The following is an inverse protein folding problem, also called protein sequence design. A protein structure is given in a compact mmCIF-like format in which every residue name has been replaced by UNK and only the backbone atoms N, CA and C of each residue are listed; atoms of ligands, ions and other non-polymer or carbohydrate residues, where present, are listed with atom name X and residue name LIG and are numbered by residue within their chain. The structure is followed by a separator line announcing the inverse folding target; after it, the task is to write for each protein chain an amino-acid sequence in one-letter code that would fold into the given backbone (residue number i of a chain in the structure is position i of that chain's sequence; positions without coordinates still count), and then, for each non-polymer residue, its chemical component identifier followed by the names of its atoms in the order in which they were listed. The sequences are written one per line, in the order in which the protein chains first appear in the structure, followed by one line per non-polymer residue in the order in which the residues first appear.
data_IF_952639944624
#
_entry.id   IF_952639944624
#
_cell.length_a   1.000
_cell.length_b   1.000
_cell.length_c   1.000
_cell.angle_alpha   90.00
_cell.angle_beta   90.00
_cell.angle_gamma   90.00
#
_symmetry.space_group_name_H-M   'P 1'
#
loop_
_entity.id
_entity.type
_entity.pdbx_description
1 polymer ?
#
# COMPACT_ATOMS: atom_id res chain seq x y z
N UNK A 1 -9.81 2.72 -0.70
CA UNK A 1 -9.56 3.37 1.06
C UNK A 1 -8.55 4.54 0.40
N UNK A 2 -8.87 5.67 0.98
CA UNK A 2 -8.05 6.85 1.07
C UNK A 2 -7.72 7.12 2.64
N UNK A 3 -6.65 7.92 2.32
CA UNK A 3 -6.25 9.26 4.05
C UNK A 3 -5.12 9.28 3.98
N UNK A 4 -5.17 9.84 5.23
CA UNK A 4 -3.41 10.49 5.16
C UNK A 4 -2.62 10.14 6.30
N UNK A 5 -1.51 10.08 6.64
CA UNK A 5 -0.69 9.60 7.45
C UNK A 5 -0.09 10.96 7.99
N UNK A 6 0.62 10.71 9.70
CA UNK A 6 1.56 11.91 9.88
C UNK A 6 2.91 11.45 9.74
N UNK A 7 3.37 9.84 9.24
CA UNK A 7 4.62 9.09 8.81
C UNK A 7 5.13 9.98 7.39
N UNK A 8 6.06 10.20 6.97
CA UNK A 8 6.28 9.92 6.11
C UNK A 8 6.48 8.90 4.99
N UNK A 9 6.46 9.39 3.57
CA UNK A 9 6.40 8.17 2.90
C UNK A 9 7.09 6.89 2.96
N UNK A 10 8.81 7.24 3.51
CA UNK A 10 9.36 6.10 3.62
C UNK A 10 8.80 5.19 4.96
N UNK A 11 8.76 5.94 5.66
CA UNK A 11 7.90 5.23 7.43
C UNK A 11 6.91 4.26 7.15
N UNK A 12 6.28 5.08 6.48
CA UNK A 12 4.22 4.34 6.20
C UNK A 12 4.47 3.24 4.77
N UNK A 13 5.28 3.39 3.98
CA UNK A 13 5.48 2.31 2.65
C UNK A 13 6.57 1.25 3.77
N UNK A 14 7.63 1.63 4.61
CA UNK A 14 8.22 0.74 5.25
C UNK A 14 7.40 -0.04 6.21
N UNK A 15 6.87 0.14 6.91
CA UNK A 15 5.76 -0.36 7.49
C UNK A 15 4.67 -1.18 6.98
N UNK A 16 4.17 -1.11 6.23
CA UNK A 16 3.07 -1.62 5.44
C UNK A 16 3.68 -2.37 4.33
N UNK A 17 4.72 -2.40 3.54
CA UNK A 17 5.63 -3.53 3.39
C UNK A 17 5.97 -4.43 3.85
N UNK A 18 6.51 -4.27 5.09
CA UNK A 18 6.78 -5.33 5.92
C UNK A 18 5.81 -6.58 6.19
N UNK A 19 4.86 -5.87 6.76
CA UNK A 19 3.10 -6.46 7.11
C UNK A 19 2.68 -7.11 5.88
N UNK A 20 2.53 -6.82 4.64
CA UNK A 20 2.45 -7.64 4.06
C UNK A 20 3.12 -8.61 3.16
N UNK A 21 4.62 -8.53 3.27
CA UNK A 21 5.97 -9.79 2.80
C UNK A 21 5.79 -10.65 3.86
N UNK A 22 5.80 -9.88 5.19
CA UNK A 22 5.15 -11.07 5.96
C UNK A 22 3.91 -11.97 6.38
N UNK A 23 3.21 -11.52 5.49
CA UNK A 23 2.11 -12.63 5.50
C UNK A 23 2.21 -13.57 3.96
N UNK A 24 3.55 -13.46 3.01
CA UNK A 24 4.01 -14.24 2.34
C UNK A 24 3.66 -14.20 1.03
N UNK A 25 2.75 -12.56 0.93
CA UNK A 25 2.49 -12.33 -0.30
C UNK A 25 3.88 -11.40 -1.07
N UNK A 26 3.76 -11.86 -2.42
CA UNK A 26 4.82 -11.37 -3.04
C UNK A 26 4.50 -9.86 -3.42
N UNK A 27 5.21 -8.91 -2.94
CA UNK A 27 5.20 -7.71 -2.97
C UNK A 27 6.33 -6.95 -4.28
N UNK A 28 6.10 -5.61 -5.11
CA UNK A 28 6.95 -4.84 -5.55
C UNK A 28 6.76 -3.79 -4.98
N UNK A 29 7.25 -2.92 -5.54
CA UNK A 29 7.60 -1.38 -4.88
C UNK A 29 7.81 -0.31 -6.23
N UNK A 30 7.13 0.40 -6.96
CA UNK A 30 7.36 1.34 -8.10
C UNK A 30 7.77 2.85 -7.68
N UNK A 31 8.65 3.60 -7.89
CA UNK A 31 8.88 4.90 -7.74
C UNK A 31 8.08 5.47 -8.28
N UNK A 32 6.87 6.46 -8.15
CA UNK A 32 6.07 7.66 -9.08
C UNK A 32 6.23 8.70 -8.18
N UNK A 33 5.39 9.88 -8.98
CA UNK A 33 5.70 11.03 -8.65
C UNK A 33 5.32 11.37 -7.51
N UNK A 34 6.25 11.83 -6.61
CA UNK A 34 6.02 12.50 -5.00
C UNK A 34 5.43 11.60 -4.21
N UNK A 35 5.94 10.18 -4.77
CA UNK A 35 5.79 8.87 -3.71
C UNK A 35 6.07 7.47 -4.11
N UNK A 36 5.85 6.48 -3.74
CA UNK A 36 5.90 5.07 -3.84
C UNK A 36 4.31 4.59 -4.19
N UNK A 37 4.55 3.44 -5.12
CA UNK A 37 3.29 1.80 -5.61
C UNK A 37 3.48 1.26 -4.32
N UNK A 38 3.14 0.35 -3.55
CA UNK A 38 2.93 -1.28 -3.43
C UNK A 38 2.33 -1.99 -3.81
N UNK A 39 2.50 -3.13 -4.40
CA UNK A 39 2.23 -3.52 -5.69
C UNK A 39 1.85 -5.11 -5.33
N UNK A 40 0.93 -5.83 -5.34
CA UNK A 40 0.61 -7.08 -5.22
C UNK A 40 0.33 -7.73 -6.32
N UNK A 41 1.62 -8.23 -6.99
CA UNK A 41 0.93 -9.10 -8.55
C UNK A 41 -0.06 -10.13 -8.52
N UNK A 42 -0.75 -10.28 -9.98
CA UNK A 42 -1.44 -11.68 -10.52
C UNK A 42 -0.94 -11.94 -11.15
N UNK A 43 -0.93 -13.75 -10.81
CA UNK A 43 0.05 -14.38 -11.69
C UNK A 43 -0.85 -14.64 -13.68
N UNK A 44 -1.63 -13.74 -13.31
CA UNK A 44 -2.48 -13.60 -14.87
C UNK A 44 -2.38 -12.16 -15.55
N UNK A 45 -0.95 -11.37 -14.60
CA UNK A 45 -1.09 -10.23 -15.43
C UNK A 45 -2.06 -9.05 -14.34
N UNK A 46 -1.44 -7.93 -14.36
CA UNK A 46 -1.93 -6.92 -13.16
C UNK A 46 -1.83 -6.48 -11.77
N UNK A 47 -2.37 -6.39 -11.27
CA UNK A 47 -2.24 -6.60 -9.93
C UNK A 47 -4.09 -6.51 -9.06
N UNK A 48 -3.82 -7.36 -8.17
CA UNK A 48 -5.10 -7.74 -7.00
C UNK A 48 -5.18 -6.10 -6.19
N UNK A 49 -3.67 -5.70 -5.83
CA UNK A 49 -3.72 -4.68 -4.77
C UNK A 49 -2.77 -3.56 -5.40
N UNK A 50 -2.98 -1.94 -5.26
CA UNK A 50 -2.31 -0.80 -5.29
C UNK A 50 -2.55 0.03 -4.12
N UNK A 51 -1.46 -0.16 -3.29
CA UNK A 51 -1.32 1.41 -2.71
C UNK A 51 -0.25 1.98 -3.04
N UNK A 52 -0.93 3.42 -3.43
CA UNK A 52 0.01 4.48 -3.77
C UNK A 52 -0.36 5.28 -2.52
N UNK A 53 1.27 5.83 -1.93
CA UNK A 53 1.72 6.95 -0.98
C UNK A 53 2.31 8.06 -1.37
N UNK A 54 1.99 8.82 -1.17
CA UNK A 54 2.58 10.44 -1.46
C UNK A 54 2.79 11.52 -0.80
N UNK A 55 3.54 12.10 -1.11
CA UNK A 55 4.01 13.63 0.56
C UNK A 55 2.97 13.97 0.23
N UNK A 56 2.14 14.85 1.64
CA UNK A 56 1.33 15.17 1.77
C UNK A 56 1.52 16.52 3.22
N UNK A 57 2.33 17.67 2.68
CA UNK A 57 1.93 18.25 3.97
C UNK A 57 3.19 18.01 4.97
N UNK A 58 3.12 17.60 6.53
CA UNK A 58 4.39 17.14 7.20
C UNK A 58 4.12 15.96 6.97
N UNK A 59 3.55 14.89 6.40
CA UNK A 59 3.15 13.40 6.09
C UNK A 59 3.07 13.44 4.90
N UNK A 60 1.98 11.99 4.96
CA UNK A 60 1.65 11.32 3.58
C UNK A 60 0.50 11.47 3.26
N UNK A 61 -0.22 11.13 2.01
CA UNK A 61 -1.38 10.83 1.99
C UNK A 61 -1.08 9.47 1.41
N UNK A 62 -1.76 8.76 1.42
CA UNK A 62 -2.62 7.03 0.40
C UNK A 62 -4.13 6.49 0.14
N UNK A 63 -3.77 5.94 -0.52
CA UNK A 63 -4.68 5.51 -1.58
C UNK A 63 -4.31 3.80 -1.69
N UNK A 64 -5.43 3.11 -1.45
CA UNK A 64 -6.15 1.67 -1.47
C UNK A 64 -6.39 1.20 -2.27
N UNK A 65 -6.29 1.13 -3.29
CA UNK A 65 -7.41 0.18 -4.67
C UNK A 65 -7.18 -1.35 -4.76
N UNK A 66 -8.61 -2.10 -4.46
CA UNK A 66 -8.54 -3.19 -4.31
C UNK A 66 -9.00 -3.36 -5.64
N UNK A 67 -8.35 -4.79 -6.40
CA UNK A 67 -9.39 -4.92 -7.78
C UNK A 67 -10.66 -5.90 -7.54
N UNK A 68 -10.86 -5.99 -6.79
CA UNK A 68 -12.55 -7.00 -6.28
C UNK A 68 -12.18 -6.92 -4.99
N UNK A 69 -12.34 -5.86 -3.66
CA UNK A 69 -12.43 -6.09 -2.79
C UNK A 69 -13.50 -7.20 -1.78
N UNK A 70 -14.21 -8.10 -2.53
CA UNK A 70 -14.66 -9.17 -1.79
C UNK A 70 -13.87 -10.48 -1.61
N UNK A 71 -12.65 -10.33 -2.47
CA UNK A 71 -11.94 -11.69 -2.92
C UNK A 71 -10.64 -11.06 -2.35
N UNK A 72 -10.40 -9.69 -1.95
CA UNK A 72 -9.42 -9.78 -1.27
C UNK A 72 -8.91 -9.44 0.38
N UNK A 73 -8.01 -10.31 0.94
CA UNK A 73 -7.86 -10.41 1.84
C UNK A 73 -7.81 -9.12 3.38
N UNK A 74 -8.44 -8.87 3.83
CA UNK A 74 -8.64 -7.80 4.68
C UNK A 74 -7.25 -7.02 5.80
N UNK A 75 -6.62 -7.91 5.41
CA UNK A 75 -4.66 -8.02 5.97
C UNK A 75 -4.21 -6.33 5.12
N UNK A 76 -4.73 -6.58 4.11
CA UNK A 76 -4.08 -5.67 3.17
C UNK A 76 -4.42 -4.44 3.39
N UNK A 77 -5.96 -3.75 3.89
CA UNK A 77 -6.62 -2.87 4.90
C UNK A 77 -6.17 -2.72 6.18
N UNK A 78 -6.07 -3.55 6.83
CA UNK A 78 -5.81 -3.92 8.25
C UNK A 78 -4.41 -3.30 8.64
N UNK A 79 -3.40 -3.52 7.64
CA UNK A 79 -2.20 -3.52 7.61
C UNK A 79 -2.02 -1.68 7.33
N UNK A 80 -2.57 -1.22 6.49
CA UNK A 80 -2.68 0.28 6.05
C UNK A 80 -3.34 0.99 7.10
N UNK A 81 -4.23 0.68 8.12
CA UNK A 81 -4.65 0.75 9.41
C UNK A 81 -3.71 1.02 10.39
N UNK A 82 -3.41 0.19 10.35
CA UNK A 82 -2.06 -0.07 11.66
C UNK A 82 -1.11 0.85 11.20
N UNK A 83 -0.38 1.06 10.40
CA UNK A 83 0.66 1.84 10.15
C UNK A 83 0.84 3.23 9.55
N UNK A 84 -0.64 3.68 9.19
CA UNK A 84 -1.28 5.31 8.89
C UNK A 84 -0.73 5.59 10.36
#
# INVERSE_FOLDING_TARGET
MEGNSLKNIDELSGCISRQWAGNGTPITSLPIENGVSLLVPQAMGGYDIVLDIKKAGNGSSFTLYERVPALTPKIFADSVNACK
#
